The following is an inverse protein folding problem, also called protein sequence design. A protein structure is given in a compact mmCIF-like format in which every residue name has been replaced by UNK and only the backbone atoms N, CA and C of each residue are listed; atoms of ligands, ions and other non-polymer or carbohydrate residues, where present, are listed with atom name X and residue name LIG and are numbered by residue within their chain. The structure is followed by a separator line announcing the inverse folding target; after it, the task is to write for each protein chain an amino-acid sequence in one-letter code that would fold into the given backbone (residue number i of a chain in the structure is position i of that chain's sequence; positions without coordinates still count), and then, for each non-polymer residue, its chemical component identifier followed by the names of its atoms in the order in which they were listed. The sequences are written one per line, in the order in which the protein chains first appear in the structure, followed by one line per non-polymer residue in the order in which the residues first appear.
data_IF_613206681241
#
_entry.id   IF_613206681241
#
_cell.length_a   1.000
_cell.length_b   1.000
_cell.length_c   1.000
_cell.angle_alpha   90.00
_cell.angle_beta   90.00
_cell.angle_gamma   90.00
#
_symmetry.space_group_name_H-M   'P 1'
#
loop_
_entity.id
_entity.type
_entity.pdbx_description
1 polymer ?
#
# COMPACT_ATOMS: atom_id res chain seq x y z
N UNK A 1 20.26 -16.75 11.31
CA UNK A 1 19.79 -15.49 10.73
C UNK A 1 19.47 -15.49 9.64
N UNK A 2 17.52 -14.75 9.96
CA UNK A 2 16.56 -15.27 9.29
C UNK A 2 15.49 -14.25 9.27
N UNK A 3 15.75 -13.03 8.78
CA UNK A 3 14.77 -11.53 9.17
C UNK A 3 15.03 -11.04 7.18
N UNK A 4 15.38 -11.78 6.44
CA UNK A 4 15.19 -10.92 4.86
C UNK A 4 14.53 -11.24 3.92
N UNK A 5 13.73 -12.47 3.85
CA UNK A 5 13.12 -13.06 2.70
C UNK A 5 12.04 -11.70 2.18
N UNK A 6 11.26 -11.43 2.90
CA UNK A 6 10.28 -10.76 2.41
C UNK A 6 10.00 -8.98 1.87
N UNK A 7 11.10 -8.62 1.51
CA UNK A 7 11.35 -7.24 0.70
C UNK A 7 12.05 -7.69 -0.74
N UNK A 8 12.52 -8.52 -0.90
CA UNK A 8 12.83 -9.34 -1.92
C UNK A 8 12.20 -9.28 -3.02
N UNK A 9 10.82 -9.50 -2.80
CA UNK A 9 9.71 -9.85 -3.55
C UNK A 9 8.64 -8.68 -4.17
N UNK A 10 9.25 -7.72 -3.51
CA UNK A 10 8.61 -6.35 -3.58
C UNK A 10 9.62 -5.94 -5.11
N UNK A 11 10.95 -5.59 -4.77
CA UNK A 11 11.32 -5.31 -5.79
C UNK A 11 11.43 -5.63 -7.52
N UNK A 12 11.00 -6.90 -7.13
CA UNK A 12 10.97 -7.68 -8.95
C UNK A 12 9.45 -7.58 -9.71
N UNK A 13 8.67 -7.30 -8.90
CA UNK A 13 7.04 -6.87 -8.84
C UNK A 13 6.71 -6.07 -10.27
N UNK A 14 6.22 -6.26 -11.29
CA UNK A 14 5.14 -5.31 -12.16
C UNK A 14 5.33 -4.21 -11.39
N UNK A 15 5.27 -3.16 -12.33
CA UNK A 15 5.18 -1.36 -11.39
C UNK A 15 3.70 -1.61 -11.14
N UNK A 16 2.42 -1.99 -11.57
CA UNK A 16 1.15 -2.05 -11.22
C UNK A 16 0.79 -2.96 -10.10
N UNK A 17 1.61 -4.02 -9.89
CA UNK A 17 1.25 -4.95 -8.82
C UNK A 17 2.30 -4.36 -7.61
N UNK A 18 3.64 -3.93 -7.23
CA UNK A 18 4.00 -2.71 -6.28
C UNK A 18 3.14 -2.02 -6.03
N UNK A 19 2.91 -0.95 -6.63
CA UNK A 19 1.89 0.04 -6.35
C UNK A 19 1.12 -0.32 -5.87
N UNK A 20 -0.11 -1.50 -6.46
CA UNK A 20 -1.68 -2.04 -5.72
C UNK A 20 -0.95 -2.78 -4.23
N UNK A 21 0.30 -3.46 -4.13
CA UNK A 21 0.37 -4.09 -2.80
C UNK A 21 1.35 -2.78 -1.54
N UNK A 22 1.78 -1.60 -2.03
CA UNK A 22 2.49 -0.87 -1.38
C UNK A 22 1.37 0.33 -0.62
N UNK A 23 1.37 1.19 -1.82
CA UNK A 23 0.60 2.48 -1.60
C UNK A 23 -1.12 2.54 -2.34
N UNK A 24 -1.22 2.27 -3.42
CA UNK A 24 -2.29 2.25 -3.83
C UNK A 24 -3.68 2.35 -2.42
N UNK A 25 -3.56 0.80 -1.44
CA UNK A 25 -4.43 0.97 -1.14
C UNK A 25 -5.21 2.50 0.22
N UNK A 26 -3.89 2.69 0.54
CA UNK A 26 -3.93 3.77 1.37
C UNK A 26 -4.60 5.37 0.73
N UNK A 27 -3.59 5.67 -0.90
CA UNK A 27 -4.02 6.50 -1.57
C UNK A 27 -5.51 6.57 -2.10
N UNK A 28 -6.10 5.07 -2.36
CA UNK A 28 -7.47 5.44 -2.65
C UNK A 28 -7.87 5.82 -2.06
N UNK A 29 -8.02 5.15 -0.31
CA UNK A 29 -9.14 5.85 0.72
C UNK A 29 -8.66 7.21 1.00
N UNK A 30 -7.45 7.59 0.63
CA UNK A 30 -7.15 9.05 1.44
C UNK A 30 -7.51 10.11 -0.07
N UNK A 31 -7.81 9.36 -0.88
CA UNK A 31 -8.19 10.12 -2.08
C UNK A 31 -9.70 9.95 -2.55
N UNK A 32 -10.51 9.33 -1.82
CA UNK A 32 -11.85 9.49 -1.49
C UNK A 32 -12.43 10.12 -0.37
N UNK A 33 -11.46 10.29 1.00
CA UNK A 33 -11.73 11.42 1.77
C UNK A 33 -11.65 12.48 1.02
N UNK A 34 -10.58 13.09 0.65
CA UNK A 34 -10.34 14.67 0.29
C UNK A 34 -11.18 14.94 -1.09
N UNK A 35 -11.68 13.88 -1.66
CA UNK A 35 -12.81 14.00 -3.15
C UNK A 35 -13.85 14.79 -2.09
N UNK A 36 -14.30 14.31 -0.78
CA UNK A 36 -15.86 14.45 0.19
C UNK A 36 -15.58 16.23 0.90
N UNK A 37 -14.03 15.75 1.79
CA UNK A 37 -13.87 17.20 2.30
C UNK A 37 -13.82 18.47 1.25
N UNK A 38 -12.82 18.03 0.53
CA UNK A 38 -12.17 19.37 -0.33
C UNK A 38 -11.89 20.75 0.78
N UNK A 39 -11.04 20.11 0.86
CA UNK A 39 -10.05 20.98 2.04
C UNK A 39 -9.61 22.13 1.25
N UNK A 40 -9.04 23.23 1.76
CA UNK A 40 -8.69 24.41 0.89
C UNK A 40 -7.20 24.03 0.61
N UNK A 41 -6.39 23.46 1.20
CA UNK A 41 -5.10 22.28 0.93
C UNK A 41 -5.05 21.60 0.69
N UNK A 42 -5.22 20.67 -0.40
CA UNK A 42 -5.26 19.08 -0.82
C UNK A 42 -3.79 18.57 -0.37
N UNK A 43 -2.84 19.00 -0.80
CA UNK A 43 -1.68 18.40 -0.61
C UNK A 43 -1.22 17.79 0.64
N UNK A 44 -1.59 18.72 1.31
CA UNK A 44 -0.92 19.00 2.57
C UNK A 44 -2.12 17.88 3.82
N UNK A 45 -3.07 18.04 3.07
CA UNK A 45 -4.26 17.15 4.18
C UNK A 45 -3.89 15.82 3.42
N UNK A 46 -3.64 15.01 2.33
CA UNK A 46 -3.20 13.83 1.52
C UNK A 46 -2.19 13.47 2.37
N UNK A 47 -0.67 14.31 2.74
CA UNK A 47 0.41 14.05 3.15
C UNK A 47 0.07 13.68 4.69
N UNK A 48 -1.02 14.57 5.06
CA UNK A 48 -1.11 14.12 6.37
C UNK A 48 -2.17 13.20 6.58
N UNK A 49 -3.12 12.37 5.97
CA UNK A 49 -3.45 11.40 5.66
C UNK A 49 -3.36 10.24 6.12
N UNK A 50 -2.14 10.08 4.98
CA UNK A 50 -0.82 9.03 4.56
C UNK A 50 -0.15 8.69 5.73
N UNK A 51 0.50 10.22 6.53
CA UNK A 51 1.37 9.62 7.62
C UNK A 51 0.54 9.18 8.75
N UNK A 52 -0.89 9.75 9.26
CA UNK A 52 -1.77 9.45 10.38
C UNK A 52 -2.00 8.52 10.14
N UNK A 53 -2.47 7.23 9.24
CA UNK A 53 -2.62 5.66 8.84
C UNK A 53 -1.98 5.12 8.64
N UNK A 54 -0.71 5.10 8.02
CA UNK A 54 0.27 4.53 7.45
C UNK A 54 0.23 3.36 8.35
N UNK A 55 0.56 3.05 9.82
CA UNK A 55 0.30 2.07 10.83
C UNK A 55 -0.54 0.95 10.20
N UNK A 56 -1.73 1.71 10.29
CA UNK A 56 -3.23 0.69 9.71
C UNK A 56 -3.21 -0.48 8.14
N UNK A 57 -2.19 0.60 6.80
CA UNK A 57 -1.98 -0.05 5.96
C UNK A 57 -0.65 -1.27 5.89
N UNK A 58 0.52 -0.70 6.68
CA UNK A 58 1.54 -1.53 6.96
C UNK A 58 1.38 -2.90 7.17
N UNK A 59 0.60 -3.20 7.87
CA UNK A 59 0.38 -4.63 8.63
C UNK A 59 -0.96 -5.33 7.67
N UNK A 60 -1.63 -4.60 6.97
CA UNK A 60 -2.50 -5.76 5.80
C UNK A 60 -1.62 -6.31 4.53
N UNK A 61 -0.71 -5.60 4.04
CA UNK A 61 0.32 -6.05 3.19
C UNK A 61 0.54 -7.33 3.31
N UNK A 62 0.92 -7.83 4.94
CA UNK A 62 1.65 -9.28 5.06
C UNK A 62 0.57 -10.58 4.55
N UNK A 63 -0.59 -10.72 4.36
CA UNK A 63 -1.63 -11.04 4.33
C UNK A 63 -1.67 -12.19 3.07
N UNK A 64 -1.37 -11.68 1.81
CA UNK A 64 -1.42 -12.35 0.33
C UNK A 64 -0.01 -12.70 -0.14
N UNK A 65 0.23 -14.02 0.10
CA UNK A 65 1.12 -14.83 -0.28
C UNK A 65 0.70 -16.06 0.10
N UNK A 66 0.11 -16.60 -0.32
CA UNK A 66 -0.72 -18.35 -0.78
C UNK A 66 -1.75 -18.33 -1.79
N UNK A 67 -1.36 -18.60 -2.50
CA UNK A 67 -1.86 -19.64 -4.20
C UNK A 67 -1.46 -19.04 -5.39
N UNK A 68 -0.95 -19.61 -6.20
CA UNK A 68 -0.77 -20.45 -7.87
C UNK A 68 1.11 -20.53 -7.68
N UNK A 69 1.27 -21.04 -7.74
CA UNK A 69 1.85 -21.97 -8.98
C UNK A 69 2.30 -23.84 -8.65
N UNK A 70 1.06 -24.72 -8.25
CA UNK A 70 1.90 -25.89 -8.61
C UNK A 70 0.84 -26.19 -9.90
N UNK A 71 1.86 -26.46 -10.68
CA UNK A 71 1.58 -27.41 -11.82
C UNK A 71 3.04 -28.20 -12.60
N UNK A 72 2.87 -29.55 -12.66
CA UNK A 72 3.44 -30.29 -13.24
C UNK A 72 3.91 -30.43 -14.25
#
# INVERSE_FOLDING_TARGET
MENNTKKSNLNSLPTRQYLDQTVNPILLQGLKVLSKERPADPINFLASYLIKNKSKFENDSNSNENSNNTNQ
#
